data_IF_143538902744
#
_entry.id   IF_143538902744
#
_cell.length_a   1.000
_cell.length_b   1.000
_cell.length_c   1.000
_cell.angle_alpha   90.00
_cell.angle_beta   90.00
_cell.angle_gamma   90.00
#
_symmetry.space_group_name_H-M   'P 1'
#
loop_
_entity.id
_entity.type
_entity.pdbx_description
1 polymer ?
#
# COMPACT_ATOMS: atom_id res chain seq x y z
N UNK A 1 -1.27 -2.31 11.02
CA UNK A 1 -1.87 -2.07 9.67
C UNK A 1 -3.26 -0.91 9.64
N UNK A 2 -3.09 -0.37 9.04
CA UNK A 2 -3.92 1.25 8.71
C UNK A 2 -4.84 0.40 7.79
N UNK A 3 -6.12 1.16 8.77
CA UNK A 3 -8.09 0.96 8.43
C UNK A 3 -8.32 0.30 7.08
N UNK A 4 -9.55 -0.11 7.24
CA UNK A 4 -9.86 -0.29 5.26
C UNK A 4 -10.38 0.98 5.04
N UNK A 5 -10.96 2.37 6.01
CA UNK A 5 -11.21 2.97 6.00
C UNK A 5 -10.35 4.69 5.25
N UNK A 6 -9.06 4.05 5.77
CA UNK A 6 -7.93 4.40 5.23
C UNK A 6 -7.22 4.38 3.82
N UNK A 7 -7.40 3.07 4.04
CA UNK A 7 -6.52 2.30 2.48
C UNK A 7 -7.24 2.16 1.83
N UNK A 8 -8.43 2.02 1.95
CA UNK A 8 -9.86 0.98 0.93
C UNK A 8 -9.74 0.03 0.54
N UNK A 9 -9.93 0.02 -1.05
CA UNK A 9 -9.48 -1.48 -1.55
C UNK A 9 -8.32 -2.62 -1.15
N UNK A 10 -7.36 -1.30 -0.95
CA UNK A 10 -6.23 -1.82 -0.84
C UNK A 10 -6.00 -2.87 0.64
N UNK A 11 -6.70 -2.35 1.22
CA UNK A 11 -6.61 -3.30 2.46
C UNK A 11 -7.31 -4.76 2.06
N UNK A 12 -8.29 -5.08 1.57
CA UNK A 12 -8.84 -6.19 1.34
C UNK A 12 -8.21 -6.79 0.30
N UNK A 13 -7.21 -6.31 -0.58
CA UNK A 13 -6.36 -6.58 -1.95
C UNK A 13 -5.61 -7.46 -0.90
N UNK A 14 -5.05 -6.62 -0.03
CA UNK A 14 -3.84 -7.38 1.05
C UNK A 14 -4.64 -8.86 1.97
N UNK A 15 -5.40 -9.02 2.07
CA UNK A 15 -6.38 -10.14 2.73
C UNK A 15 -6.26 -10.95 1.93
N UNK A 16 -6.54 -10.67 0.60
CA UNK A 16 -6.63 -11.85 -0.54
C UNK A 16 -5.56 -12.37 -1.04
N UNK A 17 -4.50 -11.43 -1.43
CA UNK A 17 -2.89 -12.12 -1.76
C UNK A 17 -2.08 -12.94 -0.36
N UNK A 18 -2.29 -12.49 0.75
CA UNK A 18 -1.73 -13.54 1.94
C UNK A 18 -2.82 -14.40 1.47
N UNK A 19 -4.39 -14.59 1.29
CA UNK A 19 -4.41 -15.95 1.85
C UNK A 19 -3.81 -16.84 0.27
N UNK A 20 -3.53 -16.39 -1.04
CA UNK A 20 -3.48 -16.93 -2.42
C UNK A 20 -1.69 -17.27 -1.65
N UNK A 21 -1.36 -16.50 -1.11
CA UNK A 21 0.43 -16.89 -0.37
C UNK A 21 0.07 -18.02 0.88
N UNK A 22 -1.03 -18.41 1.49
CA UNK A 22 -1.18 -19.68 1.95
C UNK A 22 -1.50 -19.45 3.83
N UNK A 23 -1.34 -18.05 3.52
CA UNK A 23 -1.69 -17.73 5.03
C UNK A 23 -3.16 -16.52 5.45
N UNK A 24 -3.20 -16.96 6.41
CA UNK A 24 -4.20 -15.03 6.94
C UNK A 24 -3.44 -14.86 7.85
N UNK A 25 -3.30 -13.33 7.55
CA UNK A 25 -2.89 -12.43 8.78
C UNK A 25 -2.90 -12.27 9.94
N UNK A 26 -2.72 -12.58 10.71
CA UNK A 26 -3.61 -12.07 12.26
C UNK A 26 -3.26 -10.62 12.67
N UNK A 27 -4.45 -9.60 12.32
CA UNK A 27 -4.12 -8.28 12.68
C UNK A 27 -4.80 -7.96 14.14
N UNK A 28 -3.33 -7.65 14.71
CA UNK A 28 -3.21 -7.15 16.29
C UNK A 28 -4.01 -5.78 16.39
N UNK A 29 -3.65 -4.92 15.61
CA UNK A 29 -4.18 -3.44 15.93
C UNK A 29 -4.54 -2.57 14.02
N UNK A 30 -5.31 -2.35 14.08
CA UNK A 30 -5.37 -1.27 13.14
C UNK A 30 -5.24 0.17 12.98
N UNK A 31 -5.03 1.17 12.45
CA UNK A 31 -4.73 2.60 12.97
C UNK A 31 -5.30 3.28 11.64
N UNK A 32 -5.36 4.80 12.06
CA UNK A 32 -6.34 5.37 10.87
C UNK A 32 -5.33 6.12 10.43
N UNK A 33 -4.09 6.16 10.68
CA UNK A 33 -2.77 6.86 10.21
C UNK A 33 -1.84 6.50 10.55
N UNK A 34 -0.59 6.87 9.45
CA UNK A 34 0.73 5.79 9.31
C UNK A 34 1.38 6.29 10.41
N UNK A 35 1.27 7.66 11.36
CA UNK A 35 1.95 8.17 12.64
C UNK A 35 1.71 7.32 13.69
N UNK A 36 0.61 7.18 13.28
CA UNK A 36 0.24 5.71 14.98
C UNK A 36 0.74 4.69 14.20
N UNK A 37 0.62 4.05 13.46
CA UNK A 37 0.77 2.97 13.20
C UNK A 37 2.57 2.74 13.23
N UNK A 38 3.42 3.23 12.86
CA UNK A 38 4.90 3.65 13.42
C UNK A 38 4.96 3.57 14.52
N UNK A 39 4.51 4.44 15.28
CA UNK A 39 4.41 4.26 17.02
C UNK A 39 4.33 3.23 17.77
N UNK A 40 2.96 2.34 16.94
CA UNK A 40 2.81 0.97 17.78
C UNK A 40 4.15 0.04 17.31
N UNK A 41 4.69 -0.04 15.97
CA UNK A 41 5.61 -0.99 15.61
C UNK A 41 6.34 -0.83 16.92
N UNK A 42 6.91 1.12 16.88
CA UNK A 42 8.04 0.92 17.74
C UNK A 42 8.20 0.59 18.95
N UNK A 43 7.09 0.90 19.62
CA UNK A 43 6.62 0.91 21.22
C UNK A 43 6.47 -0.33 21.61
N UNK A 44 5.62 -1.04 20.72
CA UNK A 44 4.55 -2.39 20.95
C UNK A 44 5.45 -3.73 20.45
N UNK A 45 6.73 -3.72 20.13
CA UNK A 45 7.25 -4.66 18.82
C UNK A 45 6.01 -5.72 17.92
N UNK A 46 5.57 -4.51 17.09
CA UNK A 46 4.50 -4.77 15.91
C UNK A 46 5.26 -5.13 14.85
N UNK A 47 4.53 -5.54 13.40
CA UNK A 47 4.93 -5.56 12.61
C UNK A 47 3.96 -4.59 11.88
N UNK A 48 4.54 -3.90 10.97
CA UNK A 48 3.51 -3.32 9.98
C UNK A 48 3.68 -3.80 8.29
N UNK A 49 2.80 -3.48 7.35
CA UNK A 49 3.18 -3.82 5.97
C UNK A 49 2.71 -2.47 5.35
N UNK A 50 3.78 -2.35 4.04
CA UNK A 50 3.96 -1.09 3.44
C UNK A 50 3.70 -1.60 1.92
N UNK A 51 3.85 -0.63 1.24
CA UNK A 51 4.55 -0.47 -0.32
C UNK A 51 6.01 -0.11 0.22
N UNK A 52 6.49 -1.03 -1.10
CA UNK A 52 7.83 -0.53 -1.10
C UNK A 52 8.20 0.69 -1.47
N UNK A 53 7.45 1.56 -2.28
CA UNK A 53 7.44 3.40 -2.46
C UNK A 53 6.66 4.16 -1.24
N UNK A 54 6.55 3.84 -0.65
CA UNK A 54 6.27 4.40 0.51
C UNK A 54 7.07 4.89 1.26
N UNK A 55 7.68 6.55 0.97
CA UNK A 55 8.74 7.52 1.65
C UNK A 55 9.08 7.96 3.07
N UNK A 56 8.19 7.03 3.77
CA UNK A 56 8.47 7.10 5.28
C UNK A 56 9.57 6.46 5.91
N UNK A 57 10.03 5.43 5.72
CA UNK A 57 11.20 5.12 6.05
C UNK A 57 12.32 5.40 5.56
N UNK A 58 12.54 6.63 6.66
CA UNK A 58 13.63 7.45 6.16
C UNK A 58 15.28 6.98 7.28
N UNK A 59 15.83 6.98 6.97
CA UNK A 59 17.46 6.26 7.34
C UNK A 59 17.55 5.96 8.51
N UNK A 60 16.84 7.36 9.57
CA UNK A 60 17.19 7.71 10.78
C UNK A 60 15.57 6.95 11.38
N UNK A 61 15.37 6.32 11.17
CA UNK A 61 13.66 5.23 12.05
C UNK A 61 14.73 4.58 12.59
N UNK A 62 14.63 4.00 13.98
CA UNK A 62 14.50 2.32 13.83
C UNK A 62 13.84 1.54 13.21
N UNK A 63 13.44 1.45 12.27
CA UNK A 63 12.51 0.31 11.24
C UNK A 63 13.45 -0.02 10.53
N UNK A 64 13.18 -1.30 10.25
CA UNK A 64 13.56 -2.06 9.12
C UNK A 64 13.09 -2.60 7.74
N UNK A 65 12.76 -2.23 6.73
CA UNK A 65 11.99 -3.05 5.80
C UNK A 65 12.10 -4.38 6.04
N UNK A 66 11.40 -5.33 5.67
CA UNK A 66 11.95 -6.63 4.71
C UNK A 66 10.98 -7.20 3.90
N UNK A 67 11.55 -7.49 2.59
CA UNK A 67 10.96 -8.08 1.42
C UNK A 67 10.00 -9.06 1.82
N UNK A 68 8.87 -9.18 1.18
CA UNK A 68 8.47 -9.97 0.98
C UNK A 68 8.63 -10.92 -0.58
N UNK A 69 9.58 -11.87 -0.56
CA UNK A 69 10.04 -12.64 -1.89
C UNK A 69 8.71 -13.62 -2.44
N UNK A 70 8.23 -13.84 -3.31
CA UNK A 70 7.73 -15.10 -3.94
C UNK A 70 6.17 -14.93 -3.59
N UNK A 71 5.63 -13.82 -3.51
CA UNK A 71 4.57 -13.90 -2.90
C UNK A 71 3.64 -12.85 -3.95
N UNK A 72 2.62 -12.88 -4.01
CA UNK A 72 0.77 -12.16 -4.64
C UNK A 72 1.12 -10.52 -4.60
N UNK A 73 1.91 -10.03 -3.47
CA UNK A 73 1.45 -8.55 -3.10
C UNK A 73 2.68 -7.96 -3.51
N UNK A 74 2.06 -8.25 -5.23
CA UNK A 74 2.27 -7.11 -6.12
C UNK A 74 1.65 -6.24 -6.65
N UNK A 75 1.93 -4.80 -6.45
CA UNK A 75 0.42 -3.86 -6.81
C UNK A 75 0.98 -3.10 -8.25
N UNK A 76 0.09 -2.74 -8.98
CA UNK A 76 0.18 -1.92 -9.98
C UNK A 76 -0.44 -0.32 -10.04
N UNK A 77 0.67 0.77 -10.17
CA UNK A 77 -0.55 1.70 -10.25
C UNK A 77 -1.28 2.42 -11.75
N UNK A 78 -2.02 2.14 -11.52
CA UNK A 78 -2.79 1.84 -12.87
C UNK A 78 -3.70 3.15 -13.06
N UNK A 79 -3.58 4.32 -14.26
CA UNK A 79 -4.76 5.45 -14.33
C UNK A 79 -5.97 4.85 -15.20
N UNK A 80 -7.23 5.10 -14.52
CA UNK A 80 -8.35 4.35 -15.64
C UNK A 80 -8.85 5.81 -15.63
N UNK A 81 -9.86 5.62 -17.18
CA UNK A 81 -10.22 6.85 -18.07
C UNK A 81 -11.14 6.04 -18.75
N UNK A 82 -12.19 6.91 -18.99
CA UNK A 82 -13.54 6.63 -19.77
C UNK A 82 -13.00 5.94 -21.35
N UNK A 83 -13.30 5.01 -21.60
CA UNK A 83 -12.54 4.36 -22.99
C UNK A 83 -12.67 5.52 -24.55
N UNK A 84 -14.04 5.95 -24.06
CA UNK A 84 -14.18 7.19 -24.97
C UNK A 84 -13.91 8.44 -24.59
N UNK A 85 -13.17 9.00 -24.02
CA UNK A 85 -12.91 10.24 -23.22
C UNK A 85 -12.25 11.00 -24.23
N UNK A 86 -13.08 12.59 -24.25
CA UNK A 86 -12.89 13.35 -25.53
C UNK A 86 -12.17 14.88 -24.72
N UNK A 87 -12.21 14.45 -23.46
CA UNK A 87 -11.66 16.00 -22.52
C UNK A 87 -10.41 15.89 -23.04
N UNK A 88 -10.36 17.18 -23.55
CA UNK A 88 -8.26 17.77 -24.26
C UNK A 88 -7.65 17.30 -22.99
N UNK A 89 -7.67 18.08 -21.46
CA UNK A 89 -7.16 18.00 -20.75
C UNK A 89 -6.83 16.73 -20.03
N UNK A 90 -7.89 16.01 -19.79
CA UNK A 90 -6.90 14.17 -19.96
C UNK A 90 -6.88 13.61 -20.86
N UNK A 91 -6.34 14.31 -22.18
CA UNK A 91 -6.33 13.19 -23.17
C UNK A 91 -4.37 14.23 -23.00
N UNK A 92 -4.41 15.34 -22.75
CA UNK A 92 -2.80 16.20 -22.60
C UNK A 92 -2.17 15.50 -21.31
N UNK A 93 -2.35 15.04 -20.40
CA UNK A 93 -2.58 14.66 -19.02
C UNK A 93 -1.96 13.04 -19.57
N UNK A 94 -2.53 12.17 -20.34
CA UNK A 94 -2.56 11.13 -21.15
C UNK A 94 -1.06 10.78 -21.43
N UNK A 95 -0.62 11.65 -22.83
CA UNK A 95 0.35 11.97 -23.52
C UNK A 95 1.64 12.35 -22.90
N UNK A 96 1.67 13.16 -21.78
CA UNK A 96 2.65 13.26 -20.85
C UNK A 96 2.90 12.30 -19.76
N UNK A 97 2.20 11.15 -19.70
CA UNK A 97 2.55 10.18 -18.82
C UNK A 97 3.28 8.84 -20.00
N UNK A 98 2.64 8.75 -21.21
CA UNK A 98 3.24 8.11 -21.90
C UNK A 98 4.94 8.44 -22.75
N UNK A 99 5.03 9.78 -22.33
CA UNK A 99 6.91 10.08 -22.28
C UNK A 99 7.80 9.48 -21.42
#
# INVERSE_FOLDING_TARGET
>A
MLSPETIGKSYYLMLEHALQDGYAPNIAKVTNDIETEIFLIQNNKMVGFFPENYPLIEDDMDLKSLRIEDSHHQFEIVLAYLANEQNAAVQRLLELLKA
#
